data_IF_538359656599
#
_entry.id   IF_538359656599
#
_cell.length_a   1.000
_cell.length_b   1.000
_cell.length_c   1.000
_cell.angle_alpha   90.00
_cell.angle_beta   90.00
_cell.angle_gamma   90.00
#
_symmetry.space_group_name_H-M   'P 1'
#
loop_
_entity.id
_entity.type
_entity.pdbx_description
1 polymer ?
#
# COMPACT_ATOMS: atom_id res chain seq x y z
N UNK A 1 -20.59 8.96 9.29
CA UNK A 1 -20.94 7.98 10.46
C UNK A 1 -20.20 6.70 10.31
N UNK A 2 -19.77 6.36 9.20
CA UNK A 2 -18.68 4.65 9.51
C UNK A 2 -17.47 5.07 9.84
N UNK A 3 -17.17 6.09 9.58
CA UNK A 3 -15.81 6.20 10.59
C UNK A 3 -15.64 6.39 11.97
N UNK A 4 -17.40 6.89 12.09
CA UNK A 4 -17.10 7.08 13.77
C UNK A 4 -17.21 5.91 14.60
N UNK A 5 -17.83 4.62 13.63
CA UNK A 5 -18.14 3.31 14.04
C UNK A 5 -16.65 2.41 13.95
N UNK A 6 -16.23 2.55 12.97
CA UNK A 6 -14.87 1.83 12.94
C UNK A 6 -13.39 2.10 13.78
N UNK A 7 -14.06 3.50 14.42
CA UNK A 7 -13.15 3.81 15.88
C UNK A 7 -13.32 2.35 17.12
N UNK A 8 -14.36 2.04 17.22
CA UNK A 8 -14.56 0.92 17.87
C UNK A 8 -14.14 -0.72 17.37
N UNK A 9 -13.10 -1.24 17.82
CA UNK A 9 -12.69 -2.79 17.06
C UNK A 9 -13.88 -3.50 16.69
N UNK A 10 -14.77 -3.97 17.47
CA UNK A 10 -15.54 -4.71 17.16
C UNK A 10 -16.53 -4.72 16.14
N UNK A 11 -16.69 -3.20 15.63
CA UNK A 11 -17.39 -2.57 14.33
C UNK A 11 -16.69 -2.76 13.13
N UNK A 12 -15.54 -1.92 13.63
CA UNK A 12 -14.26 -2.70 12.81
C UNK A 12 -14.13 -3.97 11.88
N UNK A 13 -14.00 -5.14 13.16
CA UNK A 13 -13.98 -5.72 12.94
C UNK A 13 -14.98 -6.89 12.01
N UNK A 14 -16.82 -6.64 12.28
CA UNK A 14 -17.59 -6.62 11.52
C UNK A 14 -17.62 -6.56 9.93
N UNK A 15 -17.01 -4.97 9.95
CA UNK A 15 -17.30 -4.57 8.59
C UNK A 15 -15.49 -5.39 7.88
N UNK A 16 -14.38 -5.42 8.36
CA UNK A 16 -13.19 -5.97 7.96
C UNK A 16 -13.74 -7.48 7.31
N UNK A 17 -14.25 -8.27 8.22
CA UNK A 17 -14.44 -9.64 8.21
C UNK A 17 -16.00 -10.08 7.19
N UNK A 18 -16.54 -8.76 6.33
CA UNK A 18 -17.59 -8.96 6.09
C UNK A 18 -17.56 -9.23 4.08
N UNK A 19 -18.08 -9.90 3.34
CA UNK A 19 -17.80 -9.75 2.14
C UNK A 19 -17.87 -8.39 1.54
N UNK A 20 -18.83 -7.46 1.96
CA UNK A 20 -18.77 -6.31 1.91
C UNK A 20 -17.66 -5.61 2.01
N UNK A 21 -16.73 -5.93 2.64
CA UNK A 21 -15.54 -4.47 2.95
C UNK A 21 -14.97 -4.48 1.38
N UNK A 22 -14.76 -5.79 0.83
CA UNK A 22 -14.24 -5.77 -0.99
C UNK A 22 -14.71 -4.48 -1.85
N UNK A 23 -16.15 -4.11 -1.93
CA UNK A 23 -16.53 -2.96 -2.36
C UNK A 23 -15.68 -1.59 -2.25
N UNK A 24 -15.24 -1.84 -1.51
CA UNK A 24 -13.70 -0.91 -1.22
C UNK A 24 -13.25 -0.76 -2.27
N UNK A 25 -12.61 -2.10 -2.66
CA UNK A 25 -12.11 -1.45 -3.82
C UNK A 25 -12.53 -1.08 -5.25
N UNK A 26 -13.85 -1.38 -5.33
CA UNK A 26 -14.95 -0.43 -6.35
C UNK A 26 -14.84 0.93 -5.87
N UNK A 27 -15.46 1.01 -4.82
CA UNK A 27 -15.85 2.20 -4.42
C UNK A 27 -14.67 3.42 -4.23
N UNK A 28 -13.12 3.00 -3.71
CA UNK A 28 -11.69 4.09 -4.14
C UNK A 28 -11.42 4.03 -5.62
N UNK A 29 -12.08 3.37 -6.46
CA UNK A 29 -12.02 3.59 -8.27
C UNK A 29 -12.95 4.76 -8.71
N UNK A 30 -14.26 5.09 -8.06
CA UNK A 30 -15.67 5.24 -8.69
C UNK A 30 -14.87 6.83 -9.36
N UNK A 31 -15.51 7.83 -10.51
CA UNK A 31 -14.89 8.42 -11.22
C UNK A 31 -15.24 9.76 -11.05
N UNK A 32 -16.42 9.66 -9.15
CA UNK A 32 -16.52 11.02 -8.50
C UNK A 32 -14.95 11.36 -7.54
N UNK A 33 -14.62 12.49 -7.58
CA UNK A 33 -13.67 12.77 -6.86
C UNK A 33 -13.85 12.35 -5.13
N UNK A 34 -14.53 13.04 -4.88
CA UNK A 34 -15.39 13.30 -3.31
C UNK A 34 -15.77 11.49 -2.60
N UNK A 35 -16.57 11.16 -3.54
CA UNK A 35 -17.10 9.85 -2.87
C UNK A 35 -15.69 8.80 -2.74
N UNK A 36 -14.76 8.78 -4.05
CA UNK A 36 -13.71 7.94 -3.86
C UNK A 36 -12.56 8.33 -2.93
N UNK A 37 -12.55 9.43 -2.90
CA UNK A 37 -11.77 10.34 -2.03
C UNK A 37 -12.51 10.18 -0.14
N UNK A 38 -13.36 9.89 0.19
CA UNK A 38 -13.56 9.57 1.26
C UNK A 38 -14.28 8.52 1.09
N UNK A 39 -14.23 7.32 0.58
CA UNK A 39 -14.09 5.85 0.33
C UNK A 39 -13.08 5.52 1.04
N UNK A 40 -12.17 6.15 0.11
CA UNK A 40 -10.75 5.99 0.46
C UNK A 40 -10.04 6.34 1.80
N UNK A 41 -10.71 7.39 2.58
CA UNK A 41 -10.06 7.64 4.13
C UNK A 41 -10.59 6.32 4.60
N UNK A 42 -11.80 5.95 4.48
CA UNK A 42 -12.28 4.69 5.68
C UNK A 42 -11.99 3.77 5.09
N UNK A 43 -11.30 3.02 3.97
CA UNK A 43 -10.53 2.05 3.36
C UNK A 43 -9.55 2.08 4.08
N UNK A 44 -8.30 3.03 4.15
CA UNK A 44 -7.31 3.46 4.94
C UNK A 44 -7.55 3.18 6.63
N UNK A 45 -8.30 3.88 7.24
CA UNK A 45 -8.47 3.52 8.54
C UNK A 45 -9.11 2.30 9.07
N UNK A 46 -9.79 1.86 8.48
CA UNK A 46 -10.17 0.13 8.87
C UNK A 46 -8.82 -0.94 8.25
N UNK A 47 -7.85 -0.29 7.82
CA UNK A 47 -6.76 -1.47 7.16
C UNK A 47 -5.65 -0.95 8.01
N UNK A 48 -5.60 0.24 9.09
CA UNK A 48 -4.66 0.82 9.70
C UNK A 48 -5.17 1.27 11.40
N UNK A 49 -5.86 1.05 11.33
CA UNK A 49 -6.66 1.39 12.86
C UNK A 49 -6.25 0.79 13.54
N UNK A 50 -7.01 -0.50 14.38
CA UNK A 50 -6.71 -1.51 14.98
C UNK A 50 -5.74 -2.52 14.41
N UNK A 51 -4.40 -2.74 14.89
CA UNK A 51 -3.34 -2.85 14.20
C UNK A 51 -3.54 -4.62 14.23
N UNK A 52 -3.92 -4.66 15.26
CA UNK A 52 -3.63 -6.28 15.90
C UNK A 52 -5.04 -7.21 14.91
N UNK A 53 -5.89 -6.86 14.91
CA UNK A 53 -7.49 -6.92 14.08
C UNK A 53 -6.57 -7.52 12.38
N UNK A 54 -6.17 -5.69 12.35
CA UNK A 54 -5.66 -5.73 11.02
C UNK A 54 -4.91 -6.96 10.50
N UNK A 55 -3.88 -6.69 11.27
CA UNK A 55 -2.88 -8.11 11.36
C UNK A 55 -3.28 -9.51 10.75
N UNK A 56 -4.25 -9.79 11.87
CA UNK A 56 -5.07 -11.14 11.94
C UNK A 56 -6.09 -11.02 10.78
N UNK A 57 -6.45 -10.36 10.06
CA UNK A 57 -7.28 -10.40 8.95
C UNK A 57 -6.41 -10.06 7.25
N UNK A 58 -5.57 -9.77 7.08
CA UNK A 58 -4.38 -9.28 6.20
C UNK A 58 -3.92 -11.21 5.84
N UNK A 59 -3.75 -11.54 7.36
CA UNK A 59 -2.60 -12.69 7.09
C UNK A 59 -3.65 -14.15 6.73
N UNK A 60 -4.98 -14.11 7.13
CA UNK A 60 -6.17 -15.16 6.85
C UNK A 60 -6.53 -14.89 5.29
N UNK A 61 -6.01 -13.77 4.78
CA UNK A 61 -7.33 -13.22 3.47
C UNK A 61 -5.99 -12.88 2.71
N UNK A 62 -4.97 -12.71 2.80
CA UNK A 62 -3.46 -12.65 2.25
C UNK A 62 -3.60 -12.45 0.39
N UNK A 63 -4.24 -13.68 0.00
CA UNK A 63 -4.30 -14.07 -1.36
C UNK A 63 -5.41 -12.98 -2.47
N UNK A 64 -6.34 -13.34 -1.22
CA UNK A 64 -7.45 -12.74 -2.45
C UNK A 64 -7.41 -10.95 -2.03
N UNK A 65 -6.80 -10.66 -1.03
CA UNK A 65 -6.82 -9.33 -0.55
C UNK A 65 -5.70 -8.13 -1.81
N UNK A 66 -4.40 -9.29 -1.59
CA UNK A 66 -3.33 -8.46 -2.71
C UNK A 66 -3.61 -8.88 -3.92
N UNK A 67 -4.64 -9.44 -4.00
CA UNK A 67 -5.21 -9.39 -6.14
C UNK A 67 -6.10 -8.28 -6.40
N UNK A 68 -6.57 -8.29 -5.56
CA UNK A 68 -7.42 -6.90 -5.54
C UNK A 68 -6.75 -5.55 -5.31
N UNK A 69 -5.67 -5.53 -4.54
CA UNK A 69 -5.12 -4.16 -4.16
C UNK A 69 -4.08 -4.18 -5.37
N UNK A 70 -3.25 -5.19 -6.26
CA UNK A 70 -2.45 -4.69 -7.18
C UNK A 70 -2.84 -4.11 -8.32
N UNK A 71 -4.72 -4.44 -8.30
CA UNK A 71 -5.45 -3.76 -9.48
C UNK A 71 -5.24 -2.19 -8.71
N UNK A 72 -5.61 -1.49 -8.09
CA UNK A 72 -5.10 0.03 -7.42
C UNK A 72 -3.84 0.35 -8.06
N UNK A 73 -2.67 -0.06 -7.94
CA UNK A 73 -1.71 -0.35 -8.05
C UNK A 73 -1.02 0.27 -9.50
N UNK A 74 -2.36 -0.58 -10.42
CA UNK A 74 -2.34 -0.35 -11.84
C UNK A 74 -3.30 0.48 -12.36
N UNK A 75 -3.82 1.44 -11.28
CA UNK A 75 -4.99 2.29 -11.77
C UNK A 75 -4.88 3.22 -12.78
N UNK A 76 -5.42 3.89 -13.62
CA UNK A 76 -4.94 5.14 -14.27
C UNK A 76 -5.93 6.09 -13.55
N UNK A 77 -6.42 6.47 -12.13
CA UNK A 77 -6.71 7.01 -11.85
C UNK A 77 -5.39 7.75 -10.62
N UNK A 78 -4.54 8.42 -11.11
CA UNK A 78 -3.94 9.43 -10.76
C UNK A 78 -3.50 9.06 -8.80
N UNK A 79 -4.59 10.06 -7.81
CA UNK A 79 -4.97 9.71 -6.99
C UNK A 79 -4.95 8.45 -6.41
N UNK A 80 -6.04 7.53 -6.90
CA UNK A 80 -6.20 6.15 -6.20
C UNK A 80 -4.30 5.40 -6.26
N UNK A 81 -3.89 5.59 -7.42
CA UNK A 81 -2.51 4.84 -7.58
C UNK A 81 -1.89 5.54 -6.63
N UNK A 82 -1.42 6.28 -6.64
CA UNK A 82 -0.75 7.13 -5.70
C UNK A 82 -1.12 7.16 -4.34
N UNK A 83 -1.72 7.11 -3.39
CA UNK A 83 -2.35 6.67 -2.20
C UNK A 83 -2.41 5.28 -2.07
N UNK A 84 -2.54 4.50 -2.85
CA UNK A 84 -2.51 3.04 -2.60
C UNK A 84 -1.26 2.82 -2.36
N UNK A 85 0.00 3.28 -3.25
CA UNK A 85 0.91 2.75 -2.86
C UNK A 85 1.30 3.52 -2.00
N UNK A 86 1.20 4.78 -1.28
CA UNK A 86 1.54 4.74 -0.08
C UNK A 86 1.27 4.19 1.30
N UNK A 87 -0.04 3.65 0.67
CA UNK A 87 -1.26 2.98 1.96
C UNK A 87 -0.01 1.70 2.54
N UNK A 88 0.08 1.00 0.70
CA UNK A 88 0.95 -0.38 1.03
C UNK A 88 1.85 0.13 1.78
N UNK A 89 2.92 0.71 1.29
CA UNK A 89 4.16 1.28 2.20
C UNK A 89 4.11 1.45 3.74
N UNK A 90 3.02 1.80 4.17
CA UNK A 90 3.22 2.04 5.85
C UNK A 90 1.95 0.34 5.75
N UNK A 91 1.40 -0.06 5.51
CA UNK A 91 1.32 -1.83 5.58
C UNK A 91 2.35 -2.34 5.77
N UNK A 92 3.24 -2.66 4.94
CA UNK A 92 4.46 -3.21 4.98
C UNK A 92 5.19 -2.94 6.29
N UNK A 93 5.47 -1.46 6.58
CA UNK A 93 6.40 -1.43 7.02
C UNK A 93 5.99 -1.28 8.93
N UNK A 94 4.56 -1.66 8.74
CA UNK A 94 4.04 -1.89 10.03
C UNK A 94 4.65 -3.25 10.95
N UNK A 95 4.96 -3.46 12.00
CA UNK A 95 5.82 -4.14 12.71
C UNK A 95 4.71 -5.27 13.23
N UNK A 96 3.41 -4.94 13.12
CA UNK A 96 2.49 -6.05 13.60
C UNK A 96 2.53 -6.61 11.76
N UNK A 97 2.60 -6.48 10.60
CA UNK A 97 2.05 -6.81 9.51
C UNK A 97 3.80 -7.65 8.86
N UNK A 98 4.69 -8.31 9.90
CA UNK A 98 5.93 -8.89 9.92
C UNK A 98 5.57 -10.05 8.80
N UNK A 99 4.69 -10.74 9.22
CA UNK A 99 3.80 -12.01 7.99
C UNK A 99 3.93 -11.88 6.66
N UNK A 100 3.02 -10.50 6.70
CA UNK A 100 2.33 -10.03 5.49
C UNK A 100 3.65 -9.40 4.58
N UNK A 101 4.44 -8.55 5.23
CA UNK A 101 5.56 -8.17 4.43
C UNK A 101 6.66 -8.86 3.58
N UNK A 102 6.63 -10.27 4.58
CA UNK A 102 7.61 -11.18 4.30
C UNK A 102 7.32 -11.82 2.92
N UNK A 103 6.00 -12.42 3.25
CA UNK A 103 4.99 -13.09 2.11
C UNK A 103 5.43 -11.82 0.76
N UNK A 104 5.00 -10.52 0.77
CA UNK A 104 5.13 -9.68 0.15
C UNK A 104 6.15 -9.62 -0.86
N UNK A 105 7.26 -9.42 0.70
CA UNK A 105 8.73 -8.71 -0.70
C UNK A 105 9.11 -10.21 -1.22
N UNK A 106 8.90 -11.34 -0.89
CA UNK A 106 9.31 -12.69 -1.69
C UNK A 106 8.59 -13.21 -3.02
N UNK A 107 8.03 -12.36 -2.89
CA UNK A 107 7.11 -12.48 -4.46
C UNK A 107 8.17 -11.42 -5.79
N UNK A 108 8.64 -11.98 -6.82
CA UNK A 108 9.85 -11.32 -8.00
C UNK A 108 8.43 -10.53 -8.83
N UNK A 109 7.20 -10.72 -9.11
CA UNK A 109 6.71 -9.86 -9.42
C UNK A 109 6.25 -8.46 -8.77
N UNK A 110 6.45 -8.37 -7.45
CA UNK A 110 5.92 -7.82 -6.55
C UNK A 110 7.53 -6.27 -6.84
N UNK A 111 8.53 -7.14 -6.79
CA UNK A 111 9.87 -6.68 -7.15
C UNK A 111 9.93 -5.81 -7.96
N UNK A 112 9.60 -6.40 -9.79
CA UNK A 112 9.22 -5.84 -10.74
C UNK A 112 7.90 -5.15 -10.87
N UNK A 113 6.75 -4.92 -10.44
CA UNK A 113 5.71 -3.93 -9.82
C UNK A 113 6.73 -2.87 -9.05
N UNK A 114 7.29 -2.52 -8.41
CA UNK A 114 8.46 -1.48 -7.69
C UNK A 114 9.04 -0.87 -8.48
N UNK A 115 10.03 -1.80 -9.69
CA UNK A 115 11.29 -1.33 -10.68
C UNK A 115 10.56 -0.61 -11.35
N UNK A 116 9.73 -0.92 -11.95
CA UNK A 116 9.09 -0.54 -13.07
C UNK A 116 7.89 0.89 -12.46
N UNK A 117 7.61 1.32 -11.17
CA UNK A 117 7.06 1.91 -11.15
C UNK A 117 7.90 3.37 -10.48
N UNK A 118 9.19 3.00 -10.07
CA UNK A 118 10.14 3.87 -10.18
C UNK A 118 10.53 4.35 -11.48
N UNK A 119 10.09 4.21 -12.68
CA UNK A 119 9.94 4.74 -14.11
C UNK A 119 9.33 5.41 -14.43
N UNK A 120 7.52 5.05 -13.24
CA UNK A 120 6.48 6.45 -13.62
C UNK A 120 7.11 7.49 -13.84
N UNK A 121 6.07 8.43 -14.94
CA UNK A 121 6.12 9.48 -15.29
C UNK A 121 5.99 10.48 -14.24
N UNK A 122 5.27 10.03 -12.89
CA UNK A 122 4.77 11.39 -11.72
C UNK A 122 5.96 10.74 -10.54
N UNK A 123 6.99 12.29 -10.34
CA UNK A 123 7.60 11.60 -9.07
C UNK A 123 7.15 11.84 -7.82
N UNK A 124 6.00 11.67 -7.86
CA UNK A 124 5.21 11.12 -6.62
C UNK A 124 4.77 9.67 -6.86
N UNK A 125 4.90 9.40 -7.94
CA UNK A 125 4.99 8.07 -7.70
C UNK A 125 6.16 7.30 -7.59
N UNK A 126 7.31 7.88 -8.14
CA UNK A 126 8.36 6.73 -8.08
C UNK A 126 9.23 7.16 -6.43
N UNK A 127 8.33 8.39 -5.47
CA UNK A 127 8.92 8.31 -4.53
C UNK A 127 8.01 7.00 -3.31
N UNK A 128 6.84 7.31 -3.66
CA UNK A 128 6.07 6.24 -3.12
C UNK A 128 6.56 4.72 -3.56
N UNK A 129 6.75 4.52 -4.34
CA UNK A 129 7.40 3.54 -5.31
C UNK A 129 8.91 3.32 -4.27
N UNK A 130 9.66 4.15 -4.11
CA UNK A 130 10.87 3.95 -3.38
C UNK A 130 11.14 3.62 -2.05
N UNK A 131 9.85 4.27 -1.52
CA UNK A 131 9.88 3.56 0.11
C UNK A 131 9.92 2.49 -0.26
N UNK A 132 8.64 1.30 -0.36
CA UNK A 132 8.00 0.17 -0.59
C UNK A 132 9.38 -0.69 -1.23
N UNK A 133 10.14 -0.01 -2.06
CA UNK A 133 11.65 -0.34 -3.08
C UNK A 133 12.67 -0.51 -1.89
N UNK A 134 12.93 0.43 -1.15
CA UNK A 134 13.63 0.30 -0.03
C UNK A 134 13.64 -0.89 1.15
N UNK A 135 12.58 -1.37 1.42
CA UNK A 135 12.30 -2.05 2.16
C UNK A 135 12.31 -3.54 1.23
N UNK A 136 12.19 -4.21 0.65
CA UNK A 136 12.80 -5.35 -1.04
C UNK A 136 13.92 -5.26 -0.32
N UNK A 137 14.67 -4.38 -0.95
CA UNK A 137 16.25 -4.03 -0.22
C UNK A 137 16.82 -4.62 0.62
N UNK A 138 16.32 -3.90 1.75
CA UNK A 138 16.66 -4.34 3.13
C UNK A 138 16.84 -5.87 3.44
N UNK A 139 15.99 -6.52 2.78
CA UNK A 139 15.96 -8.22 2.90
C UNK A 139 16.35 -8.46 1.95
N UNK A 140 16.85 -8.25 0.72
CA UNK A 140 17.39 -8.65 -0.22
C UNK A 140 18.99 -8.36 -0.90
N UNK A 141 19.56 -7.77 -0.02
CA UNK A 141 20.77 -6.86 -0.35
C UNK A 141 21.66 -7.27 -1.02
N UNK A 142 21.75 -8.20 -1.40
CA UNK A 142 22.68 -9.16 -2.58
C UNK A 142 22.49 -8.86 -4.00
N UNK A 143 21.27 -8.28 -4.34
CA UNK A 143 20.60 -7.74 -5.46
C UNK A 143 21.25 -6.61 -6.12
N UNK A 144 22.55 -6.87 -6.64
CA UNK A 144 23.31 -5.64 -7.64
C UNK A 144 22.56 -4.60 -8.48
N UNK A 145 21.58 -4.96 -9.25
CA UNK A 145 20.60 -3.95 -9.45
C UNK A 145 20.01 -3.32 -8.73
N UNK A 146 19.59 -3.43 -7.66
CA UNK A 146 18.88 -3.11 -6.55
C UNK A 146 19.72 -1.62 -6.17
N UNK A 147 21.42 -2.06 -5.59
CA UNK A 147 21.93 -0.87 -5.32
C UNK A 147 22.34 0.43 -6.52
N UNK A 148 22.70 0.21 -7.80
CA UNK A 148 22.30 1.11 -8.66
C UNK A 148 21.22 2.05 -8.90
N UNK A 149 20.06 1.40 -8.92
CA UNK A 149 19.08 2.16 -8.68
C UNK A 149 18.78 3.25 -7.33
N UNK A 150 19.18 2.82 -6.05
CA UNK A 150 19.43 3.26 -5.10
C UNK A 150 20.25 4.93 -5.30
N UNK A 151 21.65 4.40 -5.77
CA UNK A 151 22.56 5.77 -5.98
C UNK A 151 21.79 6.98 -6.60
N UNK A 152 20.94 6.51 -7.89
CA UNK A 152 20.19 7.43 -9.05
C UNK A 152 19.11 8.23 -8.05
N UNK A 153 18.64 7.27 -7.29
CA UNK A 153 17.62 8.15 -6.41
C UNK A 153 17.76 8.86 -5.12
N UNK A 154 19.04 9.00 -4.78
CA UNK A 154 19.60 9.35 -3.30
C UNK A 154 20.48 10.57 -4.11
N UNK A 155 20.14 11.23 -5.27
CA UNK A 155 20.49 12.59 -5.75
C UNK A 155 19.05 13.42 -5.47
N UNK A 156 17.94 12.95 -6.18
CA UNK A 156 16.62 13.09 -5.98
C UNK A 156 16.08 13.66 -4.87
N UNK A 157 16.61 12.06 -3.75
CA UNK A 157 16.36 12.57 -2.50
C UNK A 157 17.05 13.75 -1.14
N UNK A 158 17.68 14.26 -1.81
CA UNK A 158 18.77 14.98 -0.70
C UNK A 158 17.86 16.58 -1.33
N UNK A 159 17.35 16.65 -2.26
CA UNK A 159 16.82 17.96 -3.08
C UNK A 159 14.83 18.23 -2.17
N UNK A 160 14.95 16.67 -1.41
CA UNK A 160 13.30 16.71 -0.96
C UNK A 160 13.71 16.39 0.84
N UNK A 161 14.50 16.37 1.31
CA UNK A 161 15.21 16.42 2.70
C UNK A 161 15.37 17.49 3.18
N UNK A 162 15.60 18.86 2.00
CA UNK A 162 15.75 20.11 2.48
C UNK A 162 14.62 20.69 3.00
N UNK A 163 13.14 20.49 3.93
CA UNK A 163 12.43 21.42 5.28
C UNK A 163 12.85 20.77 5.81
#
# INVERSE_FOLDING_TARGET
MLRECIRHEPLAKIILFSEQFRDFFKYVEMSTFDIASDAFATFKDLLTRHKLLVADFMEQNYDTIFEDYEKLLHSENYVTKRQSLKLLGELILDRHNFAIMTKYISKPENLKLMMNLLRDKSPNIQFEAFHVFKVIQSFHPSALIINRVLNNYQTQIMSSFSL
#
